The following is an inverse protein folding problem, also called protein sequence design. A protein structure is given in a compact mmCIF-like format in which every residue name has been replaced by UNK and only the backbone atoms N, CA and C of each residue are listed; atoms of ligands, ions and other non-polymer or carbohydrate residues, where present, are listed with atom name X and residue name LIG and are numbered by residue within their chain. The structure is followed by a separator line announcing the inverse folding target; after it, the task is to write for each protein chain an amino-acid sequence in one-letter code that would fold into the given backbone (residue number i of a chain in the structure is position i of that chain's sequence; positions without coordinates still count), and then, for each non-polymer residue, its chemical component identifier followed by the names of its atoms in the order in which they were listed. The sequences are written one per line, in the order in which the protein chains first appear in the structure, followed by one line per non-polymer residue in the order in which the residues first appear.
data_IF_263247692220
#
_entry.id   IF_263247692220
#
_cell.length_a   1.000
_cell.length_b   1.000
_cell.length_c   1.000
_cell.angle_alpha   90.00
_cell.angle_beta   90.00
_cell.angle_gamma   90.00
#
_symmetry.space_group_name_H-M   'P 1'
#
loop_
_entity.id
_entity.type
_entity.pdbx_description
1 polymer ?
#
# COMPACT_ATOMS: atom_id res chain seq x y z
N UNK A 1 17.52 4.26 -25.37
CA UNK A 1 17.02 3.88 -24.53
C UNK A 1 16.20 4.27 -23.47
N UNK A 2 14.52 4.99 -23.23
CA UNK A 2 14.51 5.47 -22.40
C UNK A 2 13.93 4.59 -21.43
N UNK A 3 14.60 5.15 -20.45
CA UNK A 3 14.53 4.43 -18.88
C UNK A 3 13.05 5.25 -18.07
N UNK A 4 12.17 4.08 -17.65
CA UNK A 4 11.23 5.12 -16.60
C UNK A 4 11.62 4.18 -15.15
N UNK A 5 11.31 4.63 -14.33
CA UNK A 5 12.01 3.74 -12.84
C UNK A 5 10.45 4.51 -12.26
N UNK A 6 10.28 2.97 -11.79
CA UNK A 6 9.27 3.28 -10.93
C UNK A 6 9.34 2.78 -9.74
N UNK A 7 8.57 3.84 -8.51
CA UNK A 7 8.91 3.47 -6.92
C UNK A 7 7.04 3.26 -6.75
N UNK A 8 6.62 2.44 -5.66
CA UNK A 8 5.22 1.68 -5.63
C UNK A 8 5.20 1.71 -4.14
N UNK A 9 4.81 2.45 -3.09
CA UNK A 9 4.02 2.62 -2.12
C UNK A 9 3.03 2.16 -1.74
N UNK A 10 2.83 0.99 -0.72
CA UNK A 10 1.54 0.50 -0.18
C UNK A 10 0.85 0.40 1.05
N UNK A 11 0.19 0.17 1.25
CA UNK A 11 -0.46 -0.11 2.74
C UNK A 11 -1.68 -0.84 2.91
N UNK A 12 -1.32 -1.59 4.13
CA UNK A 12 -2.24 -2.73 4.00
C UNK A 12 -4.39 -1.87 4.78
N UNK A 13 -4.54 -3.03 3.81
CA UNK A 13 -6.48 -2.34 4.14
C UNK A 13 -6.48 -2.77 5.75
N UNK A 14 -7.23 -1.79 6.65
CA UNK A 14 -7.92 -2.70 7.66
C UNK A 14 -8.21 -3.92 8.07
N UNK A 15 -7.33 -4.28 8.85
CA UNK A 15 -8.01 -5.71 9.15
C UNK A 15 -9.37 -5.57 9.50
N UNK A 16 -9.81 -5.19 10.22
CA UNK A 16 -11.15 -5.38 10.99
C UNK A 16 -12.31 -4.50 10.15
N UNK A 17 -12.09 -4.28 9.28
CA UNK A 17 -12.93 -3.76 7.99
C UNK A 17 -13.53 -4.42 7.40
N UNK A 18 -12.18 -5.90 7.16
CA UNK A 18 -11.91 -6.98 5.73
C UNK A 18 -13.32 -7.91 6.02
N UNK A 19 -13.97 -8.35 5.13
CA UNK A 19 -15.46 -9.32 5.64
C UNK A 19 -14.75 -10.55 6.25
N UNK A 20 -15.79 -10.95 7.54
CA UNK A 20 -15.91 -12.38 8.11
C UNK A 20 -14.74 -13.20 7.37
N UNK A 21 -15.14 -13.87 6.32
CA UNK A 21 -14.65 -15.31 5.41
C UNK A 21 -13.08 -14.77 5.11
N UNK A 22 -12.54 -13.34 4.86
CA UNK A 22 -11.25 -13.37 4.76
C UNK A 22 -10.61 -12.82 5.90
N UNK A 23 -10.87 -12.60 7.25
CA UNK A 23 -10.61 -12.60 8.17
C UNK A 23 -10.00 -13.74 8.75
N UNK A 24 -11.42 -14.56 8.44
CA UNK A 24 -10.83 -16.40 9.06
C UNK A 24 -9.75 -16.73 7.87
N UNK A 25 -9.67 -16.71 7.12
CA UNK A 25 -8.76 -17.14 5.88
C UNK A 25 -7.43 -16.65 6.13
N UNK A 26 -7.15 -15.56 6.58
CA UNK A 26 -6.11 -14.63 6.69
C UNK A 26 -5.46 -15.56 8.10
N UNK A 27 -6.32 -16.17 9.20
CA UNK A 27 -5.63 -16.08 10.44
C UNK A 27 -5.77 -17.70 10.59
N UNK A 28 -6.81 -18.36 9.61
CA UNK A 28 -6.87 -19.67 9.93
C UNK A 28 -5.11 -20.56 10.30
N UNK A 29 -4.24 -19.96 9.31
CA UNK A 29 -2.82 -20.75 10.05
C UNK A 29 -2.39 -20.56 11.29
N UNK A 30 -2.51 -18.85 11.83
CA UNK A 30 -2.11 -18.69 13.61
C UNK A 30 -2.87 -19.51 14.39
N UNK A 31 -3.99 -19.59 14.03
CA UNK A 31 -5.04 -19.76 14.77
C UNK A 31 -4.36 -21.46 15.06
N UNK A 32 -4.35 -22.37 14.01
CA UNK A 32 -3.55 -23.81 14.46
C UNK A 32 -2.08 -23.37 14.74
N UNK A 33 -1.69 -22.99 14.71
CA UNK A 33 0.16 -22.72 15.15
C UNK A 33 0.50 -22.27 16.65
N UNK A 34 -0.52 -20.93 16.45
CA UNK A 34 -0.20 -20.39 18.29
C UNK A 34 -0.78 -21.33 19.34
N UNK A 35 0.62 -21.89 20.36
CA UNK A 35 0.36 -22.23 21.53
C UNK A 35 -0.33 -21.56 22.60
N UNK A 36 -0.53 -20.18 22.71
CA UNK A 36 -1.19 -19.58 23.32
C UNK A 36 -1.66 -18.51 23.12
N UNK A 37 -2.29 -17.38 23.86
CA UNK A 37 -2.90 -16.29 23.27
C UNK A 37 -1.84 -15.20 23.06
N UNK A 38 -1.01 -15.22 23.89
CA UNK A 38 -0.02 -13.92 23.42
C UNK A 38 0.64 -14.82 21.83
N UNK A 39 1.00 -15.73 21.68
CA UNK A 39 2.03 -16.17 20.41
C UNK A 39 0.50 -15.91 19.09
N UNK A 40 -0.57 -16.34 19.74
CA UNK A 40 -1.86 -15.82 18.54
C UNK A 40 -1.74 -14.14 18.19
N UNK A 41 -1.88 -13.35 19.48
CA UNK A 41 -1.61 -11.96 19.10
C UNK A 41 -0.50 -11.57 18.67
N UNK A 42 0.65 -11.93 18.93
CA UNK A 42 1.86 -11.15 18.36
C UNK A 42 1.73 -11.93 16.87
N UNK A 43 1.61 -13.20 16.25
CA UNK A 43 1.38 -13.44 15.01
C UNK A 43 0.10 -12.44 14.20
N UNK A 44 -0.95 -12.23 15.09
CA UNK A 44 -2.39 -11.45 14.28
C UNK A 44 -1.60 -10.27 14.24
N UNK A 45 -0.89 -9.06 14.91
CA UNK A 45 -0.38 -8.29 14.60
C UNK A 45 0.91 -8.41 13.16
N UNK A 46 1.85 -9.20 13.25
CA UNK A 46 2.48 -9.17 12.10
C UNK A 46 1.74 -9.61 10.69
N UNK A 47 0.51 -10.12 10.42
CA UNK A 47 -0.16 -10.38 9.54
C UNK A 47 -1.13 -8.83 9.58
N UNK A 48 -1.39 -8.06 10.32
CA UNK A 48 -1.67 -6.96 10.33
C UNK A 48 -1.19 -6.06 9.65
N UNK A 49 0.34 -5.94 10.20
CA UNK A 49 1.23 -4.96 9.53
C UNK A 49 2.28 -5.54 8.29
N UNK A 50 1.59 -6.72 7.66
CA UNK A 50 2.05 -7.32 6.57
C UNK A 50 1.37 -6.76 5.66
N UNK A 51 -0.24 -7.16 5.77
CA UNK A 51 -1.33 -7.06 5.00
C UNK A 51 -1.09 -5.93 3.31
N UNK A 52 -0.31 -4.81 3.58
CA UNK A 52 0.33 -3.98 2.52
C UNK A 52 1.34 -4.90 1.40
N UNK A 53 2.08 -5.93 1.76
CA UNK A 53 2.57 -6.67 0.85
C UNK A 53 1.88 -7.89 -0.22
N UNK A 54 0.67 -7.89 -0.24
CA UNK A 54 -0.32 -8.80 -0.83
C UNK A 54 -1.40 -7.46 -1.66
N UNK A 55 -1.10 -7.83 -2.98
CA UNK A 55 -2.30 -7.16 -4.32
C UNK A 55 -3.45 -7.61 -3.86
N UNK A 56 -4.27 -8.42 -2.75
CA UNK A 56 -5.05 -8.82 -2.37
C UNK A 56 -6.01 -8.45 -1.21
N UNK A 57 -4.67 -7.45 -0.66
CA UNK A 57 -4.88 -6.62 1.02
C UNK A 57 -4.31 -5.44 1.08
N UNK A 58 -3.81 -5.32 0.29
CA UNK A 58 -2.69 -3.60 0.15
C UNK A 58 -3.51 -3.12 -0.84
N UNK A 59 -3.20 -1.41 -0.93
CA UNK A 59 -3.69 -1.04 -1.84
C UNK A 59 -2.31 0.38 -2.06
N UNK A 60 -2.52 0.30 -3.64
CA UNK A 60 -1.45 1.37 -3.68
C UNK A 60 -1.87 2.74 -3.38
N UNK A 61 -0.90 3.55 -2.63
CA UNK A 61 -1.16 4.78 -1.89
C UNK A 61 0.29 5.79 -2.90
N UNK A 62 1.14 5.49 -3.20
CA UNK A 62 1.57 6.64 -3.77
C UNK A 62 2.76 5.73 -5.54
N UNK A 63 2.93 6.55 -6.60
CA UNK A 63 3.61 5.99 -7.33
C UNK A 63 4.47 6.80 -7.84
N UNK A 64 5.93 6.81 -7.37
CA UNK A 64 7.07 7.72 -8.39
C UNK A 64 7.32 7.54 -9.31
N UNK A 65 7.03 8.02 -10.38
CA UNK A 65 7.70 8.18 -11.90
C UNK A 65 9.29 8.54 -11.79
N UNK A 66 10.11 8.31 -12.47
CA UNK A 66 11.21 9.22 -12.90
C UNK A 66 11.64 8.84 -14.58
N UNK A 67 11.64 9.44 -15.11
CA UNK A 67 12.28 9.52 -16.50
C UNK A 67 13.64 10.12 -16.60
N UNK A 68 14.57 8.72 -16.51
CA UNK A 68 15.92 9.31 -16.19
C UNK A 68 16.96 10.04 -17.18
N UNK A 69 16.39 10.15 -18.81
CA UNK A 69 17.37 10.36 -19.77
C UNK A 69 16.56 11.66 -19.84
N UNK A 70 15.05 12.85 -19.23
CA UNK A 70 14.88 13.68 -19.34
C UNK A 70 15.09 14.49 -17.86
N UNK A 71 15.40 13.64 -16.69
CA UNK A 71 14.89 14.03 -15.68
C UNK A 71 14.14 14.77 -15.32
N UNK A 72 12.82 13.84 -15.32
CA UNK A 72 11.50 14.84 -15.14
C UNK A 72 10.65 13.79 -13.98
N UNK A 73 10.05 14.10 -13.13
CA UNK A 73 9.39 13.00 -12.15
C UNK A 73 8.30 13.56 -11.73
N UNK A 74 7.68 12.88 -11.81
CA UNK A 74 6.26 12.74 -11.06
C UNK A 74 5.85 11.87 -10.05
N UNK A 75 4.93 12.21 -9.25
CA UNK A 75 4.32 11.18 -8.08
C UNK A 75 2.55 11.24 -7.95
N UNK A 76 2.27 10.19 -8.34
CA UNK A 76 0.77 10.07 -8.32
C UNK A 76 0.43 9.39 -6.72
N UNK A 77 -0.47 10.12 -6.18
CA UNK A 77 -0.71 9.61 -4.47
C UNK A 77 -2.21 10.11 -4.39
N UNK A 78 -2.33 9.13 -2.84
CA UNK A 78 -4.18 9.27 -2.29
C UNK A 78 -3.80 10.36 -2.09
N UNK A 79 -5.22 11.54 -2.11
CA UNK A 79 -4.55 12.44 -1.21
C UNK A 79 -4.98 12.53 0.61
N UNK A 80 -4.86 13.23 1.33
CA UNK A 80 -5.71 13.76 2.20
C UNK A 80 -6.90 14.32 1.80
N UNK A 81 -7.77 14.98 2.72
CA UNK A 81 -8.78 16.02 2.45
C UNK A 81 -8.15 17.44 2.64
N UNK A 82 -8.40 17.66 1.69
CA UNK A 82 -8.16 19.01 0.70
C UNK A 82 -6.64 19.20 0.06
N UNK A 83 -6.06 17.80 -0.23
CA UNK A 83 -4.79 18.09 -1.07
C UNK A 83 -5.90 18.28 -2.68
N UNK A 84 -4.61 18.81 -3.32
CA UNK A 84 -4.49 18.91 -4.84
C UNK A 84 -3.36 19.01 -5.28
N UNK A 85 -3.28 18.92 -6.54
CA UNK A 85 -1.79 18.94 -7.07
C UNK A 85 -1.39 20.03 -7.46
N UNK A 86 0.30 19.93 -7.02
CA UNK A 86 1.36 20.42 -6.47
C UNK A 86 2.72 20.40 -7.33
N UNK A 87 3.17 21.51 -7.29
CA UNK A 87 4.97 21.29 -8.08
C UNK A 87 6.01 21.48 -6.99
N UNK A 88 6.74 20.27 -6.38
CA UNK A 88 7.91 20.86 -5.30
C UNK A 88 8.93 20.46 -6.08
N UNK A 89 10.46 20.99 -6.13
CA UNK A 89 11.67 20.39 -6.80
C UNK A 89 11.82 19.93 -8.04
N UNK A 90 10.97 20.73 -9.01
CA UNK A 90 10.74 19.97 -10.40
C UNK A 90 9.87 18.58 -10.84
N UNK A 91 9.52 18.28 -9.23
CA UNK A 91 8.44 16.96 -9.21
C UNK A 91 6.98 17.51 -9.30
N UNK A 92 6.05 16.85 -10.01
CA UNK A 92 4.84 17.26 -10.01
C UNK A 92 4.28 15.96 -9.27
N UNK A 93 3.22 16.79 -8.30
CA UNK A 93 2.30 15.66 -7.84
C UNK A 93 0.85 15.99 -8.05
N UNK A 94 0.41 14.59 -7.96
CA UNK A 94 -1.39 14.62 -8.44
C UNK A 94 -1.91 13.99 -7.74
N UNK A 95 -2.40 14.32 -7.29
CA UNK A 95 -3.60 13.82 -6.26
C UNK A 95 -4.59 12.49 -6.96
N UNK A 96 -4.49 11.49 -6.90
CA UNK A 96 -5.37 11.02 -7.32
C UNK A 96 -5.77 9.60 -6.41
N UNK A 97 -6.96 9.29 -6.98
CA UNK A 97 -7.29 7.65 -6.25
C UNK A 97 -6.54 6.40 -7.02
N UNK A 98 -6.39 5.58 -6.31
CA UNK A 98 -6.11 4.27 -6.80
C UNK A 98 -5.93 3.62 -7.99
N UNK A 99 -7.43 4.27 -8.62
CA UNK A 99 -7.75 3.39 -9.68
C UNK A 99 -7.74 4.85 -11.03
N UNK A 100 -7.19 5.99 -10.99
CA UNK A 100 -6.51 6.45 -11.43
C UNK A 100 -5.57 6.88 -11.99
N UNK A 101 -4.04 6.30 -10.49
CA UNK A 101 -2.82 5.68 -10.92
C UNK A 101 -2.63 4.75 -11.93
N UNK A 102 -3.57 3.91 -12.29
CA UNK A 102 -3.52 2.67 -13.29
C UNK A 102 -4.01 2.88 -14.89
#
# INVERSE_FOLDING_TARGET
MSTLIFDIETVGEDFSSLDETTQESLTRWIKREAGNDDEYQAALKDLEQGLGFSPLTGQIVAIGVLDAERERSAVYYQPAEGDTDFEEDACQYEALNEKAML
#
